data_IF_628475755835
#
_entry.id   IF_628475755835
#
_cell.length_a   1.000
_cell.length_b   1.000
_cell.length_c   1.000
_cell.angle_alpha   90.00
_cell.angle_beta   90.00
_cell.angle_gamma   90.00
#
_symmetry.space_group_name_H-M   'P 1'
#
loop_
_entity.id
_entity.type
_entity.pdbx_description
1 polymer ?
#
# COMPACT_ATOMS: atom_id res chain seq x y z
N UNK A 1 9.32 4.52 18.00
CA UNK A 1 10.54 4.57 17.84
C UNK A 1 11.33 5.76 17.88
N UNK A 2 12.49 5.95 18.75
CA UNK A 2 13.05 7.49 18.69
C UNK A 2 14.11 7.14 18.19
N UNK A 3 14.89 6.44 17.27
CA UNK A 3 16.43 7.00 16.49
C UNK A 3 16.32 6.27 15.27
N UNK A 4 15.17 5.78 14.74
CA UNK A 4 15.11 4.96 13.03
C UNK A 4 14.66 6.21 12.27
N UNK A 5 15.43 6.52 11.22
CA UNK A 5 14.43 7.00 10.35
C UNK A 5 14.05 5.78 9.12
N UNK A 6 13.26 5.86 8.26
CA UNK A 6 12.91 5.10 7.02
C UNK A 6 12.17 5.91 5.97
N UNK A 7 12.54 5.55 4.95
CA UNK A 7 11.85 5.94 3.17
C UNK A 7 11.50 4.33 2.89
N UNK A 8 11.01 4.71 1.94
CA UNK A 8 10.09 3.88 0.65
C UNK A 8 11.67 3.88 -0.06
N UNK A 9 11.86 2.45 -0.60
CA UNK A 9 12.65 1.77 -1.45
C UNK A 9 12.02 1.94 -3.01
N UNK A 10 12.65 1.96 -3.86
CA UNK A 10 12.12 2.65 -5.38
C UNK A 10 10.64 1.01 -5.83
N UNK A 11 11.87 -0.36 -5.50
CA UNK A 11 10.86 -1.69 -5.58
C UNK A 11 9.17 -1.00 -5.14
N UNK A 12 9.39 -0.09 -3.84
CA UNK A 12 7.61 0.03 -3.50
C UNK A 12 6.79 0.80 -4.34
N UNK A 13 7.51 1.56 -5.14
CA UNK A 13 6.43 2.04 -6.75
C UNK A 13 5.27 1.26 -7.33
N UNK A 14 5.97 -0.13 -7.35
CA UNK A 14 5.13 -1.65 -8.16
C UNK A 14 4.17 -1.36 -7.12
N UNK A 15 4.39 -1.55 -5.95
CA UNK A 15 3.20 -2.00 -5.13
C UNK A 15 2.06 -0.90 -5.08
N UNK A 16 2.42 0.15 -4.68
CA UNK A 16 1.73 1.76 -4.77
C UNK A 16 0.98 2.18 -6.26
N UNK A 17 1.64 1.87 -7.85
CA UNK A 17 0.80 2.61 -8.96
C UNK A 17 -0.32 2.62 -9.15
N UNK A 18 -0.53 3.61 -9.45
CA UNK A 18 -1.73 4.12 -9.73
C UNK A 18 -3.28 3.72 -8.71
N UNK A 19 -3.10 3.47 -7.17
CA UNK A 19 -3.48 3.44 -6.27
C UNK A 19 -4.75 4.65 -6.45
N UNK A 20 -4.77 5.41 -6.44
CA UNK A 20 -6.03 6.86 -6.89
C UNK A 20 -6.64 6.71 -7.78
N UNK A 21 -6.18 5.62 -8.68
CA UNK A 21 -7.42 5.70 -10.57
C UNK A 21 -8.57 4.61 -10.02
N UNK A 22 -9.01 4.10 -9.24
CA UNK A 22 -10.18 3.49 -8.45
C UNK A 22 -10.02 2.15 -9.36
N UNK A 23 -8.37 1.82 -8.88
CA UNK A 23 -8.01 0.59 -9.37
C UNK A 23 -8.52 -0.63 -7.82
N UNK A 24 -8.81 -0.52 -7.16
CA UNK A 24 -8.50 -1.15 -5.89
C UNK A 24 -10.24 -0.62 -4.96
N UNK A 25 -10.81 -1.31 -4.36
CA UNK A 25 -11.43 -1.07 -3.48
C UNK A 25 -11.36 -0.72 -1.96
N UNK A 26 -11.83 0.47 -1.35
CA UNK A 26 -11.47 1.34 0.15
C UNK A 26 -12.41 0.63 0.46
N UNK A 27 -12.55 0.59 2.25
CA UNK A 27 -13.28 0.33 3.36
C UNK A 27 -12.52 1.27 4.29
N UNK A 28 -13.81 1.28 5.28
CA UNK A 28 -13.46 1.82 6.31
C UNK A 28 -12.00 1.57 7.33
N UNK A 29 -11.71 2.17 8.04
CA UNK A 29 -10.28 1.77 8.61
C UNK A 29 -11.09 1.18 10.53
N UNK A 30 -10.47 0.81 11.26
CA UNK A 30 -11.01 0.20 12.31
C UNK A 30 -11.93 0.87 13.21
N UNK A 31 -11.83 2.19 13.71
CA UNK A 31 -12.77 3.54 14.13
C UNK A 31 -13.62 4.28 12.91
N UNK A 32 -13.61 3.94 11.81
CA UNK A 32 -14.15 4.56 10.85
C UNK A 32 -13.74 6.27 10.28
N UNK A 33 -12.57 6.54 11.01
CA UNK A 33 -12.11 7.87 10.45
C UNK A 33 -11.60 8.02 9.26
N UNK A 34 -10.95 6.82 9.13
CA UNK A 34 -10.06 6.99 7.42
C UNK A 34 -10.47 5.91 6.65
N UNK A 35 -10.06 5.79 5.13
CA UNK A 35 -10.22 4.61 4.04
C UNK A 35 -9.03 4.23 4.26
N UNK A 36 -9.01 2.93 3.89
CA UNK A 36 -7.77 2.08 3.57
C UNK A 36 -7.84 1.03 2.45
N UNK A 37 -7.10 0.96 1.69
CA UNK A 37 -7.33 0.27 0.19
C UNK A 37 -7.86 -1.33 0.69
N UNK A 38 -8.71 -2.41 0.24
CA UNK A 38 -8.43 -3.79 1.37
C UNK A 38 -7.42 -4.59 0.08
N UNK A 39 -6.85 -4.25 -0.94
CA UNK A 39 -5.72 -4.90 -1.68
C UNK A 39 -5.02 -3.54 -2.35
N UNK A 40 -3.82 -3.99 -2.35
CA UNK A 40 -2.20 -3.09 -2.97
C UNK A 40 -2.68 -3.57 -4.48
N UNK A 41 -2.54 -2.42 -5.94
CA UNK A 41 -2.21 -2.87 -6.81
C UNK A 41 -0.97 -3.22 -7.44
N UNK A 42 -0.46 -4.46 -6.43
CA UNK A 42 0.70 -5.09 -7.17
C UNK A 42 1.31 -5.45 -8.26
N UNK A 43 1.70 -4.62 -9.52
CA UNK A 43 2.60 -4.63 -10.72
C UNK A 43 3.21 -6.49 -10.58
N UNK A 44 3.74 -6.73 -9.57
CA UNK A 44 4.33 -7.60 -9.46
C UNK A 44 4.01 -8.65 -8.51
N UNK A 45 4.18 -10.41 -8.39
CA UNK A 45 3.82 -10.92 -7.44
C UNK A 45 4.64 -11.08 -6.30
N UNK A 46 3.98 -10.39 -5.36
CA UNK A 46 5.13 -9.86 -4.36
C UNK A 46 5.29 -11.32 -3.16
N UNK A 47 4.43 -12.14 -3.05
CA UNK A 47 4.10 -13.39 -2.31
C UNK A 47 4.89 -14.61 -2.78
N UNK A 48 5.40 -14.58 -3.88
CA UNK A 48 6.65 -15.43 -4.73
C UNK A 48 7.99 -14.61 -4.36
N UNK A 49 8.18 -13.49 -4.12
CA UNK A 49 9.73 -12.59 -4.28
C UNK A 49 9.99 -12.42 -3.13
N UNK A 50 9.13 -12.23 -2.11
CA UNK A 50 9.44 -12.22 -0.29
C UNK A 50 9.18 -13.78 0.30
#
# INVERSE_FOLDING_TARGET
MRYTEVKMAKITEFMLADIDKDTVNWRDNYDSSTKEPAVLPARIPNLLLN
#
